data_IF_220849247087
#
_entry.id   IF_220849247087
#
_cell.length_a   1.000
_cell.length_b   1.000
_cell.length_c   1.000
_cell.angle_alpha   90.00
_cell.angle_beta   90.00
_cell.angle_gamma   90.00
#
_symmetry.space_group_name_H-M   'P 1'
#
loop_
_entity.id
_entity.type
_entity.pdbx_description
1 polymer ?
#
# COMPACT_ATOMS: atom_id res chain seq x y z
N UNK A 1 10.10 17.46 -20.35
CA UNK A 1 10.36 16.28 -20.64
C UNK A 1 9.07 15.21 -19.54
N UNK A 2 7.87 14.52 -20.38
CA UNK A 2 6.96 14.48 -19.55
C UNK A 2 7.59 13.07 -19.22
N UNK A 3 7.33 12.87 -17.39
CA UNK A 3 8.30 11.18 -16.90
C UNK A 3 7.11 10.30 -17.05
N UNK A 4 7.65 9.37 -18.13
CA UNK A 4 6.90 8.65 -18.73
C UNK A 4 6.88 7.17 -17.65
N UNK A 5 7.88 6.84 -17.22
CA UNK A 5 7.75 6.15 -15.42
C UNK A 5 6.98 6.57 -14.30
N UNK A 6 6.59 7.54 -14.26
CA UNK A 6 5.53 8.10 -13.41
C UNK A 6 4.28 8.02 -14.03
N UNK A 7 3.71 8.04 -14.94
CA UNK A 7 2.45 7.41 -15.86
C UNK A 7 1.94 6.22 -15.49
N UNK A 8 3.44 5.25 -15.99
CA UNK A 8 2.75 3.42 -15.68
C UNK A 8 2.87 3.54 -14.11
N UNK A 9 3.89 3.84 -13.29
CA UNK A 9 2.85 3.50 -12.12
C UNK A 9 1.76 3.37 -11.59
N UNK A 10 1.10 4.61 -11.82
CA UNK A 10 0.50 5.20 -12.03
C UNK A 10 -1.27 4.32 -12.38
N UNK A 11 -0.96 3.78 -13.37
CA UNK A 11 -1.54 2.75 -13.96
C UNK A 11 -1.41 1.28 -13.66
N UNK A 12 -0.09 0.60 -13.10
CA UNK A 12 0.14 -0.48 -12.92
C UNK A 12 -0.52 -0.77 -11.25
N UNK A 13 -0.43 0.78 -10.60
CA UNK A 13 -1.09 0.51 -9.07
C UNK A 13 -2.59 0.61 -9.10
N UNK A 14 -3.21 1.15 -10.36
CA UNK A 14 -4.57 1.41 -10.44
C UNK A 14 -5.01 0.22 -10.93
N UNK A 15 -4.81 -1.29 -11.25
CA UNK A 15 -5.03 -1.96 -11.71
C UNK A 15 -5.97 -2.84 -11.37
N UNK A 16 -6.97 -3.86 -11.27
CA UNK A 16 -7.81 -4.23 -10.25
C UNK A 16 -7.68 -5.87 -9.97
N UNK A 17 -6.12 -6.46 -10.07
CA UNK A 17 -5.24 -7.53 -10.17
C UNK A 17 -4.39 -6.76 -8.88
N UNK A 18 -3.78 -5.86 -9.15
CA UNK A 18 -3.00 -5.33 -8.05
C UNK A 18 -3.41 -4.74 -6.59
N UNK A 19 -4.98 -4.11 -6.88
CA UNK A 19 -5.70 -3.59 -5.81
C UNK A 19 -6.25 -4.86 -5.10
N UNK A 20 -6.56 -5.65 -5.52
CA UNK A 20 -6.89 -7.17 -4.51
C UNK A 20 -5.73 -7.59 -3.98
N UNK A 21 -4.39 -7.86 -4.68
CA UNK A 21 -3.16 -8.17 -3.95
C UNK A 21 -3.28 -7.34 -2.46
N UNK A 22 -3.07 -6.05 -2.89
CA UNK A 22 -2.91 -4.89 -1.98
C UNK A 22 -3.92 -4.86 -0.79
N UNK A 23 -5.50 -5.08 -0.80
CA UNK A 23 -6.67 -5.32 -0.21
C UNK A 23 -5.98 -6.75 0.70
N UNK A 24 -5.43 -7.87 0.12
CA UNK A 24 -5.22 -9.06 1.04
C UNK A 24 -4.11 -8.55 1.49
N UNK A 25 -2.92 -8.47 1.42
CA UNK A 25 -1.44 -8.13 1.63
C UNK A 25 -2.12 -7.30 3.18
N UNK A 26 -2.46 -6.35 2.92
CA UNK A 26 -3.46 -5.03 3.97
C UNK A 26 -4.57 -5.86 5.36
N UNK A 27 -5.26 -6.98 4.60
CA UNK A 27 -6.10 -7.82 5.47
C UNK A 27 -5.42 -8.81 6.65
N UNK A 28 -3.69 -9.42 6.10
CA UNK A 28 -2.82 -10.07 6.62
C UNK A 28 -2.11 -9.23 8.02
N UNK A 29 -2.28 -7.62 7.84
CA UNK A 29 -1.44 -6.90 8.12
C UNK A 29 -2.19 -5.61 9.51
N UNK A 30 -3.38 -6.04 10.37
CA UNK A 30 -4.27 -5.74 10.93
C UNK A 30 -3.92 -3.72 11.59
N UNK A 31 -2.45 -4.03 12.38
CA UNK A 31 -2.08 -2.89 12.67
C UNK A 31 -2.15 -1.39 11.47
N UNK A 32 -2.52 -1.75 10.29
CA UNK A 32 -2.89 -0.53 9.43
C UNK A 32 -3.98 -0.23 9.08
N UNK A 33 -5.26 -0.77 9.66
CA UNK A 33 -6.68 -0.99 9.91
C UNK A 33 -7.40 -0.84 11.10
N UNK A 34 -6.93 -1.66 11.90
CA UNK A 34 -7.83 -2.69 13.33
C UNK A 34 -7.31 -1.24 14.32
N UNK A 35 -7.72 -0.34 15.06
CA UNK A 35 -7.93 0.41 15.77
C UNK A 35 -7.56 -0.90 17.35
N UNK A 36 -8.26 -1.48 17.41
CA UNK A 36 -7.78 -2.42 18.63
C UNK A 36 -6.01 -3.70 18.21
N UNK A 37 -5.49 -3.37 17.51
CA UNK A 37 -3.94 -3.88 17.31
C UNK A 37 -3.11 -3.08 18.21
N UNK A 38 -2.41 -4.02 18.79
CA UNK A 38 -1.31 -3.33 19.77
C UNK A 38 -0.82 -2.31 19.08
N UNK A 39 -0.37 -2.16 17.87
CA UNK A 39 0.49 -1.61 16.75
C UNK A 39 -0.52 -0.79 15.71
N UNK A 40 -1.31 -0.83 16.39
CA UNK A 40 -2.35 0.39 15.34
C UNK A 40 -1.34 2.04 15.76
N UNK A 41 -1.29 2.17 17.08
CA UNK A 41 -0.47 3.54 17.32
C UNK A 41 0.70 3.46 17.11
N UNK A 42 1.64 2.63 16.58
CA UNK A 42 2.81 3.02 16.44
C UNK A 42 3.42 3.01 14.75
N UNK A 43 3.84 4.52 14.57
CA UNK A 43 4.05 4.68 13.29
C UNK A 43 5.33 4.24 12.65
N UNK A 44 6.11 4.48 13.54
CA UNK A 44 7.62 3.25 13.23
C UNK A 44 6.96 2.15 12.80
N UNK A 45 6.42 1.12 13.77
CA UNK A 45 5.88 -0.22 13.13
C UNK A 45 4.78 -0.44 11.75
N UNK A 46 4.33 0.28 11.20
CA UNK A 46 3.43 0.85 10.15
C UNK A 46 3.99 1.19 9.04
N UNK A 47 5.17 1.80 9.47
CA UNK A 47 6.05 2.20 8.45
C UNK A 47 7.07 0.89 8.13
N UNK A 48 7.35 0.50 8.55
CA UNK A 48 8.04 -0.62 8.87
C UNK A 48 6.77 -2.15 7.62
N UNK A 49 5.69 -2.41 8.06
CA UNK A 49 4.52 -2.79 7.36
C UNK A 49 4.57 -2.30 6.32
N UNK A 50 4.56 -1.29 5.89
CA UNK A 50 4.46 -0.54 4.08
C UNK A 50 5.56 -0.88 3.77
N UNK A 51 6.70 -0.88 3.75
CA UNK A 51 7.89 -1.09 3.57
C UNK A 51 8.15 -2.48 3.24
N UNK A 52 7.55 -3.63 3.91
CA UNK A 52 7.78 -4.81 3.84
C UNK A 52 6.50 -5.22 2.44
N UNK A 53 5.13 -4.50 2.19
CA UNK A 53 4.30 -5.13 1.38
C UNK A 53 4.73 -4.33 0.20
N UNK A 54 5.25 -3.43 -0.34
CA UNK A 54 6.26 -2.90 -1.36
C UNK A 54 7.12 -4.24 -1.73
N UNK A 55 7.73 -4.89 -1.03
CA UNK A 55 8.36 -6.01 -1.39
C UNK A 55 7.54 -7.03 -1.65
N UNK A 56 6.96 -7.76 -0.69
CA UNK A 56 6.01 -8.84 -1.18
C UNK A 56 4.94 -8.42 -2.50
N UNK A 57 4.88 -7.24 -2.80
CA UNK A 57 3.57 -6.98 -3.70
C UNK A 57 4.57 -7.26 -5.24
N UNK A 58 6.06 -6.71 -4.93
CA UNK A 58 6.62 -6.45 -6.15
C UNK A 58 6.36 -5.26 -6.80
N UNK A 59 6.09 -4.29 -5.90
CA UNK A 59 5.59 -2.64 -6.47
C UNK A 59 6.83 -2.38 -6.67
N UNK A 60 6.87 -1.54 -8.23
CA UNK A 60 8.23 -0.89 -8.41
C UNK A 60 8.10 0.15 -8.30
N UNK A 61 8.17 1.24 -6.53
CA UNK A 61 7.37 2.25 -5.74
C UNK A 61 7.80 2.32 -4.77
N UNK A 62 7.20 3.33 -3.83
CA UNK A 62 7.68 3.04 -2.20
C UNK A 62 6.43 3.22 -1.44
N UNK A 63 7.14 2.89 -0.08
CA UNK A 63 5.73 2.75 0.57
C UNK A 63 4.62 3.81 1.03
N UNK A 64 4.77 5.11 0.63
CA UNK A 64 3.76 6.33 0.71
C UNK A 64 3.05 6.12 -0.60
N UNK A 65 3.38 5.78 -1.97
CA UNK A 65 2.74 5.59 -2.82
C UNK A 65 1.80 4.45 -3.06
N UNK A 66 2.05 3.17 -2.13
CA UNK A 66 1.38 2.01 -1.58
C UNK A 66 0.22 2.50 -0.94
N UNK A 67 0.77 3.27 -0.01
CA UNK A 67 -0.11 3.46 1.35
C UNK A 67 -1.09 4.75 0.65
N UNK A 68 -1.00 5.88 -0.11
CA UNK A 68 -1.65 6.07 -1.09
C UNK A 68 -3.06 6.13 -1.12
N UNK A 69 -2.52 4.36 -2.82
CA UNK A 69 -3.23 4.17 -2.97
C UNK A 69 -4.31 2.86 -2.30
N UNK A 70 -4.09 2.39 -1.20
CA UNK A 70 -4.73 1.62 0.25
C UNK A 70 -5.90 2.68 0.59
N UNK A 71 -5.82 4.23 1.12
CA UNK A 71 -6.50 5.37 0.95
C UNK A 71 -7.89 5.45 0.03
N UNK A 72 -7.11 5.38 -0.94
CA UNK A 72 -8.35 5.80 -2.03
C UNK A 72 -9.01 3.94 -2.25
N UNK A 73 -8.72 2.95 -1.78
CA UNK A 73 -8.88 1.64 -1.68
C UNK A 73 -10.48 1.73 -0.77
N UNK A 74 -9.99 2.04 0.34
CA UNK A 74 -10.51 1.98 1.56
C UNK A 74 -11.88 2.81 1.77
N UNK A 75 -11.11 4.31 1.37
CA UNK A 75 -12.23 5.71 1.12
C UNK A 75 -13.62 5.72 0.03
N UNK A 76 -13.44 4.06 -1.06
CA UNK A 76 -14.08 4.27 -1.98
C UNK A 76 -15.22 2.98 -1.11
#
# INVERSE_FOLDING_TARGET
MINTSAFRLTDDIAEPSFNMRLIEAVKHSRCLYDSTDRQYRSTEYKIKVWNRLVQVLGFDGDSRTLYARWKQLRDK
#
